data_IF_533497173766
#
_entry.id   IF_533497173766
#
_cell.length_a   1.000
_cell.length_b   1.000
_cell.length_c   1.000
_cell.angle_alpha   90.00
_cell.angle_beta   90.00
_cell.angle_gamma   90.00
#
_symmetry.space_group_name_H-M   'P 1'
#
loop_
_entity.id
_entity.type
_entity.pdbx_description
1 polymer ?
#
# COMPACT_ATOMS: atom_id res chain seq x y z
N UNK A 1 -0.28 21.42 23.02
CA UNK A 1 0.97 21.71 22.08
C UNK A 1 0.32 22.46 21.08
N UNK A 2 0.79 23.83 20.88
CA UNK A 2 0.33 24.57 19.95
C UNK A 2 0.52 24.09 18.92
N UNK A 3 0.14 23.82 17.81
CA UNK A 3 0.98 23.73 16.09
C UNK A 3 1.37 25.37 15.37
N UNK A 4 2.40 24.76 15.39
CA UNK A 4 3.43 25.97 14.71
C UNK A 4 2.89 26.15 13.89
N UNK A 5 1.74 25.52 12.81
CA UNK A 5 1.18 25.84 11.54
C UNK A 5 -0.22 27.24 11.70
N UNK A 6 -0.88 26.34 13.08
CA UNK A 6 -1.92 27.10 13.44
C UNK A 6 -1.21 28.72 13.67
N UNK A 7 0.14 28.90 14.67
CA UNK A 7 0.73 30.05 15.28
C UNK A 7 0.87 30.79 14.18
N UNK A 8 1.43 30.56 12.98
CA UNK A 8 2.11 30.71 11.87
C UNK A 8 0.58 31.76 11.16
N UNK A 9 -0.51 30.68 10.71
CA UNK A 9 -1.98 31.28 10.12
C UNK A 9 -2.46 32.20 11.14
N UNK A 10 -2.24 32.32 12.55
CA UNK A 10 -2.68 33.07 13.65
C UNK A 10 -2.11 34.68 13.12
N UNK A 11 -0.55 34.20 13.47
CA UNK A 11 -0.02 35.85 13.26
C UNK A 11 0.17 35.89 12.05
N UNK A 12 -0.02 35.52 10.56
CA UNK A 12 -0.26 36.02 9.35
C UNK A 12 -2.09 36.78 9.42
N UNK A 13 -2.89 35.99 9.69
CA UNK A 13 -4.16 36.59 9.46
C UNK A 13 -3.99 38.17 10.83
N UNK A 14 -3.57 38.24 11.62
CA UNK A 14 -3.51 38.94 12.74
C UNK A 14 -2.63 40.55 12.10
N UNK A 15 -1.48 40.06 11.23
CA UNK A 15 -0.96 41.39 10.79
C UNK A 15 -1.62 41.56 9.47
N UNK A 16 -2.35 40.66 8.84
CA UNK A 16 -3.12 41.07 7.71
C UNK A 16 -4.49 42.04 8.24
N UNK A 17 -4.73 41.66 8.97
CA UNK A 17 -6.40 42.97 9.69
C UNK A 17 -5.64 44.18 10.55
N UNK A 18 -4.26 43.93 11.30
CA UNK A 18 -3.73 45.14 11.57
C UNK A 18 -2.67 45.97 10.36
N UNK A 19 -2.94 45.48 9.42
CA UNK A 19 -2.09 46.89 8.33
C UNK A 19 -3.86 46.93 7.48
N UNK A 20 -4.26 48.02 8.21
CA UNK A 20 -5.15 48.66 7.48
C UNK A 20 -4.81 49.20 6.68
N UNK A 21 -4.67 49.16 5.25
CA UNK A 21 -4.72 50.48 4.21
C UNK A 21 -3.99 51.59 4.28
N UNK A 22 -2.32 51.34 4.12
CA UNK A 22 -1.16 52.16 4.00
C UNK A 22 -0.09 51.25 3.68
N UNK A 23 0.44 51.00 2.18
CA UNK A 23 1.52 51.44 1.74
C UNK A 23 2.09 50.01 0.60
N UNK A 24 2.11 50.97 -0.41
CA UNK A 24 2.62 49.67 -2.20
C UNK A 24 4.00 49.65 -2.05
N UNK A 25 4.79 49.48 -0.95
CA UNK A 25 6.58 49.18 -1.38
C UNK A 25 7.15 48.60 0.19
N UNK A 26 7.56 47.30 -0.14
CA UNK A 26 8.91 46.89 0.27
C UNK A 26 8.79 46.81 2.05
N UNK A 27 8.15 45.60 2.34
CA UNK A 27 8.47 44.96 3.60
C UNK A 27 8.05 43.54 3.59
N UNK A 28 8.95 42.40 3.88
CA UNK A 28 8.72 40.61 3.31
C UNK A 28 7.62 40.10 4.02
N UNK A 29 6.40 40.59 3.04
CA UNK A 29 4.75 39.51 3.86
C UNK A 29 5.27 38.20 3.36
N UNK A 30 4.83 37.56 4.55
CA UNK A 30 5.32 36.08 4.39
C UNK A 30 3.62 35.10 3.68
N UNK A 31 4.36 35.14 2.69
CA UNK A 31 3.71 34.16 1.32
C UNK A 31 3.10 33.05 2.49
N UNK A 32 1.79 33.11 2.56
CA UNK A 32 1.04 31.79 3.01
C UNK A 32 0.97 30.38 2.28
N UNK A 33 2.05 29.30 2.96
CA UNK A 33 2.29 28.03 2.10
C UNK A 33 0.98 27.04 2.51
N UNK A 34 0.42 27.07 1.32
CA UNK A 34 -0.69 26.34 1.20
C UNK A 34 0.19 24.92 1.80
N UNK A 35 -0.51 24.00 2.75
CA UNK A 35 -0.74 22.76 2.65
C UNK A 35 -1.88 21.86 2.86
N UNK A 36 -1.46 21.02 2.28
CA UNK A 36 -2.58 19.58 1.66
C UNK A 36 -2.02 18.11 2.60
N UNK A 37 -2.91 17.80 3.31
CA UNK A 37 -2.45 16.91 4.09
C UNK A 37 -3.45 15.41 3.22
N UNK A 38 -2.56 14.34 3.17
CA UNK A 38 -3.59 13.53 2.23
C UNK A 38 -3.53 12.27 3.10
N UNK A 39 -4.47 11.30 3.75
CA UNK A 39 -4.47 10.47 4.57
C UNK A 39 -5.46 9.44 4.03
N UNK A 40 -5.42 8.25 4.79
CA UNK A 40 -6.09 6.86 5.06
C UNK A 40 -7.22 7.24 5.54
N UNK A 41 -8.49 6.76 5.80
CA UNK A 41 -9.73 7.21 6.66
C UNK A 41 -9.29 7.29 7.65
N UNK A 42 -9.37 8.18 8.70
CA UNK A 42 -9.47 8.56 9.96
C UNK A 42 -10.73 8.26 10.66
N UNK A 43 -10.46 7.54 12.15
CA UNK A 43 -11.06 7.88 13.46
C UNK A 43 -11.19 9.20 13.68
N UNK A 44 -10.60 10.07 14.06
CA UNK A 44 -10.56 11.21 14.67
C UNK A 44 -10.16 12.12 13.35
N UNK A 45 -10.82 12.56 12.86
CA UNK A 45 -10.15 13.81 11.39
C UNK A 45 -9.73 15.34 11.83
N UNK A 46 -10.82 15.11 13.35
CA UNK A 46 -10.75 16.63 13.48
C UNK A 46 -10.04 17.59 14.50
N UNK A 47 -9.26 16.36 15.33
CA UNK A 47 -7.90 16.86 15.79
C UNK A 47 -6.33 17.19 15.04
N UNK A 48 -6.64 16.35 13.50
CA UNK A 48 -5.92 16.52 12.79
C UNK A 48 -6.01 17.73 12.26
N UNK A 49 -7.16 17.86 11.84
CA UNK A 49 -7.67 19.54 10.96
C UNK A 49 -7.45 20.72 11.94
N UNK A 50 -7.59 20.74 13.28
CA UNK A 50 -7.16 21.64 14.28
C UNK A 50 -5.79 21.75 14.57
N UNK A 51 -5.28 20.56 14.22
CA UNK A 51 -3.54 20.66 14.21
C UNK A 51 -3.14 21.46 12.93
N UNK A 52 -3.49 21.04 11.56
CA UNK A 52 -3.32 22.01 10.49
C UNK A 52 -3.94 22.79 10.31
N UNK A 53 -4.68 23.37 11.56
CA UNK A 53 -5.34 24.94 10.90
C UNK A 53 -6.12 24.92 9.87
N UNK A 54 -6.66 23.83 9.73
CA UNK A 54 -8.43 23.35 8.68
C UNK A 54 -9.07 23.53 8.71
N UNK A 55 -10.36 24.67 8.14
CA UNK A 55 -11.61 25.11 8.33
C UNK A 55 -12.54 23.82 7.59
N UNK A 56 -12.77 23.63 8.93
CA UNK A 56 -13.92 22.41 8.99
C UNK A 56 -15.15 22.45 8.55
N UNK A 57 -15.36 23.84 9.20
CA UNK A 57 -17.05 24.51 8.74
C UNK A 57 -17.25 25.63 8.05
N UNK A 58 -16.38 25.66 7.19
CA UNK A 58 -16.85 26.61 6.22
C UNK A 58 -16.89 28.45 6.53
N UNK A 59 -16.16 28.61 7.37
CA UNK A 59 -16.05 30.00 8.26
C UNK A 59 -15.11 30.79 7.41
N UNK A 60 -15.18 31.01 5.85
CA UNK A 60 -14.65 32.17 5.18
C UNK A 60 -15.28 32.52 4.20
N UNK A 61 -15.39 34.21 4.23
CA UNK A 61 -16.44 34.68 2.60
C UNK A 61 -15.34 33.84 1.19
N UNK A 62 -15.78 32.67 0.68
CA UNK A 62 -15.64 31.89 -0.79
C UNK A 62 -14.92 31.08 -0.68
N UNK A 63 -14.45 29.97 0.89
CA UNK A 63 -14.00 28.96 0.57
C UNK A 63 -14.92 27.99 1.50
N UNK A 64 -15.02 26.97 0.64
CA UNK A 64 -15.85 25.85 1.00
C UNK A 64 -15.08 24.94 2.21
N UNK A 65 -15.55 23.85 2.87
CA UNK A 65 -15.12 23.22 3.93
C UNK A 65 -13.27 22.46 3.61
N UNK A 66 -12.72 22.24 4.26
CA UNK A 66 -11.59 21.83 3.75
C UNK A 66 -10.84 20.76 4.46
N UNK A 67 -11.71 20.02 4.90
CA UNK A 67 -11.88 18.75 5.77
C UNK A 67 -12.42 17.80 4.89
N UNK A 68 -11.76 16.77 3.95
CA UNK A 68 -12.48 15.20 3.45
C UNK A 68 -12.05 14.48 4.16
N UNK A 69 -13.19 13.62 5.24
CA UNK A 69 -12.75 12.24 5.45
C UNK A 69 -13.73 11.39 5.04
N UNK A 70 -13.18 10.35 4.25
CA UNK A 70 -14.19 8.99 3.66
C UNK A 70 -13.94 7.91 4.83
N UNK A 71 -15.00 7.62 4.86
CA UNK A 71 -14.70 5.59 5.24
C UNK A 71 -14.15 4.54 4.76
N UNK A 72 -13.44 3.46 5.31
CA UNK A 72 -12.60 3.22 4.40
C UNK A 72 -13.33 1.95 2.95
N UNK A 73 -14.95 1.66 2.99
CA UNK A 73 -15.42 1.47 2.28
C UNK A 73 -15.98 2.61 1.32
N UNK A 74 -15.70 3.48 0.64
CA UNK A 74 -15.47 4.34 0.35
C UNK A 74 -14.50 4.43 -0.87
N UNK A 75 -14.54 3.94 -1.52
CA UNK A 75 -13.33 2.89 -2.94
C UNK A 75 -13.88 3.12 -4.17
N UNK A 76 -13.32 3.94 -5.29
CA UNK A 76 -13.59 3.25 -6.30
C UNK A 76 -13.40 1.82 -7.18
N UNK A 77 -12.89 0.67 -6.60
CA UNK A 77 -13.10 -0.37 -6.56
C UNK A 77 -13.75 -1.06 -4.77
N UNK A 78 -14.82 -1.59 -5.40
CA UNK A 78 -15.48 -2.46 -3.95
C UNK A 78 -14.29 -3.48 -3.62
N UNK A 79 -14.08 -3.75 -2.53
CA UNK A 79 -13.44 -5.03 -1.77
C UNK A 79 -13.80 -5.76 -0.64
N UNK A 80 -14.00 -7.16 -1.23
CA UNK A 80 -13.96 -8.06 -0.09
C UNK A 80 -13.18 -8.57 0.50
N UNK A 81 -13.76 -9.08 1.43
CA UNK A 81 -12.67 -9.26 2.52
C UNK A 81 -12.86 -10.51 3.56
N UNK A 82 -12.34 -11.30 3.63
CA UNK A 82 -12.28 -12.63 4.16
C UNK A 82 -11.39 -13.13 4.92
N UNK A 83 -11.37 -12.71 5.94
CA UNK A 83 -10.70 -13.58 7.89
C UNK A 83 -10.60 -15.09 8.16
N UNK A 84 -9.65 -15.44 8.16
CA UNK A 84 -9.43 -17.20 8.61
C UNK A 84 -9.11 -17.46 9.40
N UNK A 85 -9.51 -17.28 10.70
CA UNK A 85 -8.33 -17.64 12.06
C UNK A 85 -7.84 -19.20 11.77
N UNK A 86 -6.21 -19.39 12.11
CA UNK A 86 -5.55 -20.48 12.33
C UNK A 86 -5.44 -20.77 13.82
N UNK A 87 -5.71 -22.04 14.50
CA UNK A 87 -5.37 -21.77 15.73
C UNK A 87 -3.70 -23.13 15.73
N UNK A 88 -3.19 -23.18 17.26
CA UNK A 88 -2.03 -22.64 16.95
C UNK A 88 -1.36 -21.97 17.90
N UNK A 89 -0.37 -22.74 18.94
CA UNK A 89 0.50 -21.51 19.36
C UNK A 89 1.92 -21.76 18.72
N UNK A 90 2.15 -22.36 17.98
CA UNK A 90 3.66 -22.38 17.41
C UNK A 90 3.82 -21.88 16.06
N UNK A 91 4.58 -20.85 15.65
CA UNK A 91 4.86 -20.27 14.57
C UNK A 91 4.52 -21.07 13.15
N UNK A 92 5.79 -21.33 13.32
CA UNK A 92 5.87 -22.27 12.40
C UNK A 92 5.28 -23.58 11.74
N UNK A 93 4.39 -24.55 12.46
CA UNK A 93 3.66 -25.31 12.04
C UNK A 93 2.46 -24.69 11.89
N UNK A 94 1.97 -23.71 12.41
CA UNK A 94 0.63 -22.57 12.08
C UNK A 94 0.98 -22.04 10.85
N UNK A 95 1.84 -21.90 10.35
CA UNK A 95 2.32 -21.02 8.96
C UNK A 95 2.46 -22.03 8.01
N UNK A 96 3.00 -23.62 7.92
CA UNK A 96 2.87 -24.43 7.35
C UNK A 96 1.34 -24.79 7.05
N UNK A 97 0.30 -24.66 8.16
CA UNK A 97 -0.84 -25.35 7.54
C UNK A 97 -1.99 -24.10 7.30
N UNK A 98 -1.32 -22.76 7.02
CA UNK A 98 -1.86 -21.64 5.96
C UNK A 98 -1.57 -21.92 4.52
N UNK A 99 -0.54 -22.76 4.34
CA UNK A 99 -0.23 -22.67 2.48
C UNK A 99 -1.05 -23.33 1.95
N UNK A 100 -2.07 -24.79 2.37
CA UNK A 100 -3.11 -25.60 1.63
C UNK A 100 -4.00 -24.68 1.44
N UNK A 101 -5.14 -23.55 2.78
CA UNK A 101 -6.06 -22.92 2.19
C UNK A 101 -5.37 -22.01 1.31
N UNK A 102 -4.23 -21.30 1.07
CA UNK A 102 -3.61 -20.14 0.34
C UNK A 102 -3.84 -20.80 -0.84
N UNK A 103 -3.33 -21.87 -1.50
CA UNK A 103 -3.99 -22.64 -2.63
C UNK A 103 -5.26 -22.29 -3.08
N UNK A 104 -6.18 -22.79 -2.00
CA UNK A 104 -7.65 -23.21 -1.86
C UNK A 104 -8.00 -22.07 -2.70
N UNK A 105 -7.70 -20.44 -1.81
CA UNK A 105 -8.62 -19.24 -1.70
C UNK A 105 -7.84 -18.64 -3.22
N UNK A 106 -7.35 -18.83 -3.62
CA UNK A 106 -6.24 -18.33 -4.93
C UNK A 106 -7.36 -18.87 -5.81
N UNK A 107 -7.77 -20.24 -6.18
CA UNK A 107 -8.64 -21.21 -6.66
C UNK A 107 -9.95 -20.43 -6.94
N UNK A 108 -10.63 -20.07 -5.82
CA UNK A 108 -11.48 -19.39 -4.71
C UNK A 108 -11.86 -17.96 -5.47
N UNK A 109 -11.11 -17.51 -5.46
CA UNK A 109 -11.18 -15.79 -5.35
C UNK A 109 -10.58 -15.50 -6.73
N UNK A 110 -9.44 -15.71 -7.27
CA UNK A 110 -8.80 -14.75 -8.11
C UNK A 110 -7.77 -15.69 -9.13
N UNK A 111 -9.12 -17.18 -9.82
CA UNK A 111 -8.17 -18.69 -10.53
C UNK A 111 -7.56 -17.89 -11.86
N UNK A 112 -8.09 -16.81 -11.98
CA UNK A 112 -7.37 -16.29 -13.99
C UNK A 112 -6.49 -14.92 -13.66
N UNK A 113 -6.63 -14.19 -12.21
CA UNK A 113 -6.24 -12.87 -12.17
C UNK A 113 -5.10 -12.54 -11.25
N UNK A 114 -3.83 -11.56 -11.40
CA UNK A 114 -2.71 -12.03 -10.41
C UNK A 114 -3.28 -11.54 -8.68
N UNK A 115 -2.69 -12.18 -7.92
CA UNK A 115 -2.63 -12.62 -6.62
C UNK A 115 -1.28 -12.25 -5.99
N UNK A 116 -1.09 -11.05 -4.77
CA UNK A 116 -0.43 -11.12 -4.11
C UNK A 116 0.12 -11.80 -2.65
N UNK A 117 1.02 -12.65 -2.26
CA UNK A 117 0.81 -13.31 -1.13
C UNK A 117 1.64 -12.30 -0.12
N UNK A 118 1.45 -11.97 0.88
CA UNK A 118 2.12 -11.25 2.09
C UNK A 118 2.88 -12.19 2.93
N UNK A 119 4.37 -12.63 3.36
CA UNK A 119 4.39 -13.27 4.13
C UNK A 119 5.40 -12.77 5.12
N UNK A 120 5.51 -13.20 6.37
CA UNK A 120 6.04 -12.59 7.81
C UNK A 120 7.67 -12.39 7.85
N UNK A 121 8.45 -13.75 6.66
CA UNK A 121 9.69 -13.28 6.47
C UNK A 121 10.04 -13.78 4.95
N UNK A 122 11.56 -13.14 4.86
CA UNK A 122 12.32 -13.65 3.36
C UNK A 122 11.77 -15.20 3.51
N UNK A 123 12.81 -15.85 4.35
CA UNK A 123 12.18 -17.50 4.18
C UNK A 123 11.07 -18.31 4.12
N UNK A 124 10.19 -17.35 4.61
CA UNK A 124 9.06 -18.21 4.11
C UNK A 124 8.37 -17.51 3.05
N UNK A 125 9.03 -16.36 2.34
CA UNK A 125 8.54 -16.41 0.84
C UNK A 125 9.04 -17.82 0.18
N UNK A 126 10.15 -18.11 0.13
CA UNK A 126 10.69 -19.22 -0.81
C UNK A 126 9.63 -20.69 -0.11
N UNK A 127 9.65 -20.86 1.41
CA UNK A 127 8.67 -21.96 1.58
C UNK A 127 7.29 -21.90 0.66
N UNK A 128 6.47 -20.98 1.33
CA UNK A 128 5.27 -20.72 0.29
C UNK A 128 5.17 -20.79 -0.87
N UNK A 129 6.01 -20.86 -1.72
CA UNK A 129 5.68 -20.18 -2.99
C UNK A 129 6.48 -21.73 -3.37
N UNK A 130 7.19 -22.33 -2.65
CA UNK A 130 7.49 -24.00 -2.92
C UNK A 130 6.12 -25.18 -2.47
N UNK A 131 5.31 -24.66 -1.78
CA UNK A 131 4.22 -25.20 -1.35
C UNK A 131 3.27 -25.24 -1.96
N UNK A 132 3.27 -24.34 -2.16
CA UNK A 132 1.84 -23.43 -3.75
C UNK A 132 2.46 -24.14 -4.88
N UNK A 133 3.43 -23.75 -5.43
CA UNK A 133 3.93 -24.83 -6.36
C UNK A 133 3.47 -26.28 -6.71
N UNK A 134 4.02 -26.96 -5.04
CA UNK A 134 3.38 -28.77 -5.05
C UNK A 134 2.17 -28.94 -4.60
N UNK A 135 1.16 -27.85 -4.34
CA UNK A 135 0.03 -27.92 -4.34
C UNK A 135 -0.55 -27.87 -6.20
N UNK A 136 -0.21 -27.31 -6.61
CA UNK A 136 -0.76 -27.17 -8.10
C UNK A 136 -0.04 -28.42 -8.73
N UNK A 137 1.08 -28.33 -8.59
CA UNK A 137 1.45 -29.92 -9.40
C UNK A 137 0.81 -30.83 -9.20
N UNK A 138 -0.35 -31.22 -7.79
CA UNK A 138 -1.15 -32.11 -7.45
C UNK A 138 -2.71 -32.44 -8.38
N UNK A 139 -2.71 -30.84 -8.82
CA UNK A 139 -4.05 -30.39 -9.34
C UNK A 139 -3.73 -30.97 -10.80
N UNK A 140 -5.12 -30.43 -11.78
CA UNK A 140 -5.00 -31.10 -12.79
C UNK A 140 -4.22 -30.30 -13.94
N UNK A 141 -3.80 -28.84 -13.63
CA UNK A 141 -2.99 -27.95 -14.12
C UNK A 141 -1.78 -27.14 -13.49
N UNK A 142 -0.81 -28.10 -13.44
CA UNK A 142 0.55 -27.99 -13.01
C UNK A 142 1.19 -26.60 -13.67
N UNK A 143 0.54 -25.81 -14.33
CA UNK A 143 1.08 -24.79 -14.87
C UNK A 143 0.12 -23.28 -14.80
N UNK A 144 -1.06 -23.74 -13.72
CA UNK A 144 -1.76 -23.03 -13.77
C UNK A 144 -1.58 -21.30 -13.57
N UNK A 145 -0.43 -21.32 -12.78
CA UNK A 145 0.05 -19.45 -12.85
C UNK A 145 0.97 -19.05 -13.96
N UNK A 146 1.07 -19.78 -15.49
CA UNK A 146 1.95 -19.49 -16.32
C UNK A 146 0.72 -18.80 -17.20
N UNK A 147 1.09 -17.44 -17.88
CA UNK A 147 0.25 -16.46 -18.24
C UNK A 147 0.94 -16.38 -19.66
N UNK A 148 1.92 -16.66 -19.79
CA UNK A 148 2.81 -16.31 -21.03
C UNK A 148 3.28 -17.63 -21.48
N UNK A 149 4.04 -17.58 -23.32
CA UNK A 149 4.49 -18.69 -23.52
C UNK A 149 5.66 -19.58 -23.23
N UNK A 150 6.36 -20.43 -22.90
CA UNK A 150 7.40 -20.95 -22.43
C UNK A 150 8.58 -20.67 -22.66
N UNK A 151 8.86 -20.24 -24.24
CA UNK A 151 9.68 -19.55 -25.15
C UNK A 151 10.30 -17.94 -23.87
N UNK A 152 9.21 -17.29 -24.00
CA UNK A 152 9.38 -16.00 -22.76
C UNK A 152 10.04 -15.99 -21.62
N UNK A 153 8.89 -17.56 -20.77
CA UNK A 153 9.28 -17.46 -19.35
C UNK A 153 10.83 -17.67 -19.14
N UNK A 154 11.30 -18.78 -20.29
CA UNK A 154 12.56 -19.11 -20.81
C UNK A 154 14.10 -17.73 -20.39
N UNK A 155 13.69 -17.21 -21.43
CA UNK A 155 13.90 -15.38 -21.55
C UNK A 155 14.93 -15.05 -20.41
N UNK A 156 13.21 -14.90 -19.42
CA UNK A 156 13.69 -14.12 -18.31
C UNK A 156 13.65 -14.67 -17.03
N UNK A 157 13.93 -16.47 -17.06
CA UNK A 157 14.74 -17.03 -16.36
C UNK A 157 16.16 -16.89 -16.61
N UNK A 158 16.34 -16.75 -17.88
CA UNK A 158 18.15 -16.93 -17.68
C UNK A 158 18.93 -15.51 -17.59
N UNK A 159 17.72 -14.35 -17.09
CA UNK A 159 18.30 -12.69 -16.53
C UNK A 159 18.33 -13.06 -15.09
N UNK A 160 18.00 -13.73 -14.24
CA UNK A 160 17.34 -14.14 -13.19
C UNK A 160 19.35 -15.16 -12.16
N UNK A 161 19.06 -14.30 -11.21
CA UNK A 161 20.43 -14.51 -10.88
C UNK A 161 20.21 -15.43 -8.93
N UNK A 162 19.05 -15.08 -8.84
CA UNK A 162 18.37 -15.73 -7.26
C UNK A 162 18.16 -17.05 -7.93
N UNK A 163 18.78 -18.48 -7.87
CA UNK A 163 18.59 -19.64 -7.92
C UNK A 163 16.65 -19.85 -7.62
N UNK A 164 16.44 -19.94 -6.19
CA UNK A 164 15.18 -19.81 -5.72
C UNK A 164 13.95 -19.09 -6.62
N UNK A 165 14.47 -18.11 -7.06
CA UNK A 165 13.37 -17.06 -7.71
C UNK A 165 13.40 -17.59 -9.24
N UNK A 166 14.63 -17.98 -9.78
CA UNK A 166 14.29 -18.85 -11.30
C UNK A 166 13.90 -20.08 -11.16
N UNK A 167 13.79 -21.19 -10.36
CA UNK A 167 13.10 -22.42 -10.00
C UNK A 167 11.75 -21.72 -9.80
N UNK A 168 11.15 -20.98 -8.81
CA UNK A 168 9.87 -20.84 -8.99
C UNK A 168 9.40 -19.86 -10.30
N UNK A 169 9.57 -18.96 -10.62
CA UNK A 169 9.42 -18.39 -12.17
C UNK A 169 8.89 -19.06 -12.87
N UNK A 170 9.60 -20.18 -13.11
CA UNK A 170 9.52 -21.64 -13.85
C UNK A 170 8.24 -22.37 -13.73
N UNK A 171 7.41 -21.91 -12.69
CA UNK A 171 6.22 -22.43 -12.54
C UNK A 171 5.16 -21.17 -12.24
N UNK A 172 5.16 -20.10 -12.84
CA UNK A 172 4.66 -19.00 -12.66
C UNK A 172 4.22 -17.79 -11.38
N UNK A 173 5.76 -18.53 -10.33
CA UNK A 173 5.55 -17.33 -8.95
C UNK A 173 6.38 -16.77 -9.29
N UNK A 174 6.23 -15.49 -8.77
CA UNK A 174 7.67 -14.55 -8.24
C UNK A 174 7.65 -14.62 -6.86
N UNK A 175 8.73 -14.53 -6.59
CA UNK A 175 9.54 -14.07 -5.17
C UNK A 175 10.01 -12.52 -4.98
N UNK A 176 9.18 -11.73 -4.28
CA UNK A 176 9.77 -10.64 -3.48
C UNK A 176 10.12 -10.53 -2.59
N UNK A 177 11.47 -9.87 -2.01
CA UNK A 177 12.30 -10.02 -0.51
C UNK A 177 13.68 -8.51 -0.52
N UNK A 178 13.77 -8.10 0.44
CA UNK A 178 15.18 -7.31 0.34
C UNK A 178 16.13 -7.74 0.48
N UNK A 179 16.41 -9.35 0.11
CA UNK A 179 17.50 -9.96 0.15
C UNK A 179 18.18 -10.46 -1.79
N UNK A 180 16.91 -9.94 -2.56
CA UNK A 180 16.72 -9.90 -4.21
C UNK A 180 18.11 -8.82 -4.49
N UNK A 181 18.68 -9.13 -5.65
CA UNK A 181 19.28 -7.95 -6.41
C UNK A 181 18.57 -7.25 -6.50
N UNK A 182 18.50 -5.44 -7.04
CA UNK A 182 17.51 -4.97 -7.71
C UNK A 182 17.36 -5.69 -9.11
N UNK A 183 18.29 -5.91 -9.81
CA UNK A 183 17.59 -6.30 -11.51
C UNK A 183 16.56 -7.47 -11.02
N UNK A 184 16.76 -8.68 -9.96
CA UNK A 184 15.60 -9.79 -9.92
C UNK A 184 14.44 -8.66 -9.34
N UNK A 185 14.27 -8.17 -8.64
CA UNK A 185 13.30 -7.29 -8.25
C UNK A 185 12.82 -6.38 -9.55
N UNK A 186 13.19 -5.95 -9.89
CA UNK A 186 12.87 -5.23 -11.65
C UNK A 186 12.25 -6.45 -12.87
N UNK A 187 12.73 -7.52 -12.90
CA UNK A 187 12.18 -8.62 -13.62
C UNK A 187 10.92 -9.05 -12.76
N UNK A 188 10.53 -9.37 -11.53
CA UNK A 188 9.68 -9.72 -11.05
C UNK A 188 8.38 -8.48 -10.61
N UNK A 189 8.71 -7.63 -10.53
CA UNK A 189 7.53 -6.43 -10.93
C UNK A 189 6.95 -6.11 -12.04
#
# INVERSE_FOLDING_TARGET
IVSRTRFISKHIQDSEASAGASDSSGTGGYEATRIMGLSTALANPYDLADWLGVDVAGHGKGTGPGLYNFRPSVRPIPMEVHIQGFPGRHYCPRMATMNKPIYSAIKEHSPTKPVIIFVASRRQTRLTAMDVISYAAGDENPQAFIGCSDDYIESVIENVHDDALRHTLAFGIGLHHAGLSTNDRDIVE
#
